data_IF_219328297978
#
_entry.id   IF_219328297978
#
_cell.length_a   1.000
_cell.length_b   1.000
_cell.length_c   1.000
_cell.angle_alpha   90.00
_cell.angle_beta   90.00
_cell.angle_gamma   90.00
#
_symmetry.space_group_name_H-M   'P 1'
#
loop_
_entity.id
_entity.type
_entity.pdbx_description
1 polymer ?
#
# COMPACT_ATOMS: atom_id res chain seq x y z
N UNK A 1 19.54 -4.53 -8.71
CA UNK A 1 19.13 -4.78 -7.35
C UNK A 1 18.08 -5.94 -7.13
N UNK A 2 18.49 -6.69 -6.11
CA UNK A 2 17.43 -8.00 -6.66
C UNK A 2 16.03 -7.93 -5.34
N UNK A 3 14.84 -7.81 -5.95
CA UNK A 3 13.50 -7.66 -5.59
C UNK A 3 12.75 -8.52 -5.78
N UNK A 4 13.67 -9.60 -5.24
CA UNK A 4 12.89 -11.33 -5.04
C UNK A 4 12.23 -11.30 -3.34
N UNK A 5 12.42 -9.90 -2.71
CA UNK A 5 11.83 -10.03 -1.57
C UNK A 5 10.54 -9.19 -1.31
N UNK A 6 10.26 -9.03 -2.87
CA UNK A 6 8.60 -8.46 -2.75
C UNK A 6 7.79 -8.86 -3.43
N UNK A 7 6.39 -9.51 -3.08
CA UNK A 7 5.70 -10.56 -4.07
C UNK A 7 4.11 -9.40 -3.87
N UNK A 8 3.34 -9.14 -4.52
CA UNK A 8 1.70 -8.92 -4.81
C UNK A 8 0.82 -10.41 -5.16
N UNK A 9 0.31 -10.39 -4.68
CA UNK A 9 -0.78 -11.30 -4.55
C UNK A 9 -1.59 -11.26 -5.54
N UNK A 10 -2.52 -10.20 -5.37
CA UNK A 10 -3.56 -9.25 -5.96
C UNK A 10 -3.59 -7.84 -5.81
N UNK A 11 -4.21 -7.00 -6.77
CA UNK A 11 -4.78 -5.58 -6.47
C UNK A 11 -3.69 -4.93 -6.01
N UNK A 12 -3.83 -4.52 -4.33
CA UNK A 12 -2.70 -3.86 -3.61
C UNK A 12 -2.30 -4.73 -2.63
N UNK A 13 -2.65 -6.05 -2.42
CA UNK A 13 -2.38 -6.91 -1.80
C UNK A 13 -0.46 -6.92 -1.47
N UNK A 14 0.18 -6.24 -0.72
CA UNK A 14 1.89 -6.42 -0.85
C UNK A 14 2.25 -7.10 0.24
N UNK A 15 3.50 -8.15 0.05
CA UNK A 15 4.38 -8.71 1.30
C UNK A 15 5.59 -7.93 0.71
N UNK A 16 6.06 -7.39 1.65
CA UNK A 16 7.48 -7.12 1.74
C UNK A 16 8.22 -7.62 2.73
N UNK A 17 9.33 -9.08 2.58
CA UNK A 17 10.30 -9.51 3.33
C UNK A 17 11.67 -9.39 3.61
N UNK A 18 11.95 -8.47 4.98
CA UNK A 18 13.24 -8.39 5.27
C UNK A 18 13.83 -8.64 6.44
N UNK A 19 14.31 -7.82 7.33
CA UNK A 19 14.52 -8.24 8.79
C UNK A 19 12.48 -8.11 9.77
N UNK A 20 11.83 -7.71 8.80
CA UNK A 20 10.31 -8.56 9.16
C UNK A 20 9.46 -8.88 8.30
N UNK A 21 8.59 -9.37 7.90
CA UNK A 21 7.50 -9.81 7.55
C UNK A 21 6.64 -8.90 7.48
N UNK A 22 6.08 -7.48 6.54
CA UNK A 22 5.42 -6.98 6.31
C UNK A 22 4.16 -6.34 5.24
N UNK A 23 2.89 -7.01 5.41
CA UNK A 23 1.92 -7.05 4.56
C UNK A 23 1.15 -5.80 4.67
N UNK A 24 1.03 -5.38 3.58
CA UNK A 24 -0.29 -4.43 3.33
C UNK A 24 -1.32 -4.58 2.77
N UNK A 25 -2.63 -4.04 2.65
CA UNK A 25 -3.56 -4.75 2.31
C UNK A 25 -4.01 -5.89 1.88
N UNK A 26 -3.99 -6.98 2.84
CA UNK A 26 -3.90 -8.24 2.28
C UNK A 26 -5.23 -8.68 2.22
N UNK A 27 -5.29 -9.47 0.56
CA UNK A 27 -6.82 -9.82 0.38
C UNK A 27 -6.13 -10.79 -0.14
N UNK A 28 -7.32 -12.01 -0.46
CA UNK A 28 -7.34 -12.93 -1.11
C UNK A 28 -6.69 -14.18 -0.49
N UNK A 29 -5.63 -14.04 -0.05
CA UNK A 29 -4.41 -15.27 0.84
C UNK A 29 -5.24 -16.29 0.92
N UNK A 30 -4.74 -18.04 0.70
CA UNK A 30 -5.15 -19.14 1.00
C UNK A 30 -4.38 -19.40 1.60
N UNK A 31 -3.00 -19.03 1.95
CA UNK A 31 -1.89 -19.68 3.03
C UNK A 31 -2.12 -19.75 4.26
N UNK A 32 -2.33 -20.19 5.23
CA UNK A 32 -2.13 -19.73 6.96
C UNK A 32 -0.58 -20.07 7.27
N UNK A 33 0.05 -18.90 6.89
CA UNK A 33 1.73 -18.44 7.19
C UNK A 33 1.84 -18.21 8.49
N UNK A 34 0.54 -17.80 9.13
CA UNK A 34 1.12 -17.03 10.66
C UNK A 34 2.59 -16.57 10.40
N UNK A 35 2.73 -15.72 10.13
CA UNK A 35 4.02 -15.26 9.44
C UNK A 35 4.46 -14.00 9.46
N UNK A 36 3.56 -12.65 9.72
CA UNK A 36 3.53 -11.36 9.68
C UNK A 36 3.77 -11.00 10.88
N UNK A 37 5.00 -9.91 11.07
CA UNK A 37 5.51 -8.73 12.08
C UNK A 37 4.58 -8.01 12.15
N UNK A 38 3.98 -7.66 11.43
CA UNK A 38 3.46 -6.25 10.87
C UNK A 38 2.64 -6.09 9.35
N UNK A 39 1.18 -5.98 9.51
CA UNK A 39 0.29 -5.43 8.95
C UNK A 39 -0.48 -4.11 8.86
N UNK A 40 -0.09 -3.48 7.44
CA UNK A 40 -0.77 -2.18 7.13
C UNK A 40 -2.11 -2.38 6.44
N UNK A 41 -2.59 -1.27 6.83
CA UNK A 41 -4.44 -1.03 6.54
C UNK A 41 -4.12 0.26 5.71
N UNK A 42 -4.27 0.65 4.24
CA UNK A 42 -4.39 1.97 4.21
C UNK A 42 -5.66 2.22 4.20
N UNK A 43 -7.11 1.59 3.89
CA UNK A 43 -7.96 1.88 3.90
C UNK A 43 -9.12 0.57 4.37
N UNK A 44 -10.75 1.25 4.52
CA UNK A 44 -11.55 0.23 5.11
C UNK A 44 -12.58 -0.62 4.15
N UNK A 45 -12.01 -0.47 2.59
CA UNK A 45 -12.80 -1.13 1.50
C UNK A 45 -12.72 -2.69 1.45
N UNK A 46 -13.37 -3.80 1.17
CA UNK A 46 -13.23 -4.65 1.54
C UNK A 46 -12.52 -5.61 0.12
N UNK A 47 -11.64 -4.44 -0.75
CA UNK A 47 -10.15 -5.39 -1.55
C UNK A 47 -9.21 -4.48 -0.62
N UNK A 48 -9.03 -3.95 0.15
CA UNK A 48 -7.94 -3.69 1.24
C UNK A 48 -7.63 -4.49 2.71
N UNK A 49 -9.02 -4.44 2.61
CA UNK A 49 -9.46 -4.64 4.42
C UNK A 49 -10.59 -6.02 4.40
N UNK A 50 -9.65 -7.21 4.65
CA UNK A 50 -10.20 -8.55 4.42
C UNK A 50 -9.55 -9.08 5.55
N UNK A 51 -10.20 -9.13 7.02
CA UNK A 51 -10.11 -10.10 7.65
C UNK A 51 -10.06 -11.38 7.71
N UNK A 52 -10.51 -12.31 6.33
CA UNK A 52 -10.19 -13.66 6.55
C UNK A 52 -8.72 -13.72 6.02
N UNK A 53 -8.00 -12.43 4.97
CA UNK A 53 -6.99 -12.96 4.89
C UNK A 53 -6.08 -12.64 5.72
N UNK A 54 -6.66 -11.19 6.69
CA UNK A 54 -5.47 -11.25 7.77
C UNK A 54 -5.09 -12.20 9.20
N UNK A 55 -6.72 -12.68 9.14
CA UNK A 55 -6.45 -14.25 10.21
C UNK A 55 -5.30 -15.40 10.15
N UNK A 56 -5.67 -15.32 8.59
CA UNK A 56 -4.39 -16.42 7.88
C UNK A 56 -3.46 -15.80 8.32
N UNK A 57 -2.37 -14.53 8.14
CA UNK A 57 -1.12 -14.33 8.48
C UNK A 57 -0.63 -13.72 10.16
N UNK A 58 -1.99 -13.70 10.96
CA UNK A 58 -1.80 -13.33 11.80
C UNK A 58 -1.01 -14.14 12.78
N UNK A 59 -0.32 -13.94 14.21
CA UNK A 59 0.59 -14.59 14.51
C UNK A 59 0.21 -13.80 15.97
N UNK A 60 0.25 -14.48 17.11
CA UNK A 60 0.50 -13.50 19.10
C UNK A 60 1.13 -12.38 18.73
N UNK A 61 2.47 -12.00 17.47
CA UNK A 61 3.14 -10.77 18.11
C UNK A 61 2.80 -9.91 16.81
N UNK A 62 1.96 -10.33 16.07
CA UNK A 62 1.58 -9.28 14.79
C UNK A 62 1.26 -7.94 15.09
N UNK A 63 1.33 -6.87 15.13
CA UNK A 63 1.05 -5.84 15.28
C UNK A 63 0.52 -4.74 14.13
N UNK A 64 -1.36 -4.41 14.04
CA UNK A 64 -1.95 -4.08 12.73
C UNK A 64 -1.55 -2.69 12.79
N UNK A 65 -1.26 -1.98 11.97
CA UNK A 65 -1.71 -0.61 12.23
C UNK A 65 -2.66 0.10 10.52
N UNK A 66 -3.46 1.20 11.85
CA UNK A 66 -4.59 1.17 10.56
C UNK A 66 -5.14 2.81 10.83
N UNK A 67 -5.53 3.34 9.83
CA UNK A 67 -6.38 5.08 9.99
C UNK A 67 -7.04 4.67 11.34
N UNK A 68 -7.13 5.72 11.69
CA UNK A 68 -7.93 5.88 12.93
C UNK A 68 -9.75 5.83 12.62
N UNK A 69 -9.89 6.22 11.41
CA UNK A 69 -11.22 6.50 10.95
C UNK A 69 -11.79 5.00 10.61
N UNK A 70 -11.08 3.94 10.91
CA UNK A 70 -11.32 2.56 10.77
C UNK A 70 -11.68 1.95 11.82
N UNK A 71 -11.49 2.36 12.85
CA UNK A 71 -11.71 2.11 14.32
C UNK A 71 -12.81 1.19 14.36
N UNK A 72 -14.19 1.85 14.02
CA UNK A 72 -15.16 0.78 13.99
C UNK A 72 -15.71 -0.25 13.47
N UNK A 73 -14.79 -0.43 12.79
CA UNK A 73 -14.82 -1.77 11.31
C UNK A 73 -14.07 -2.91 12.19
N UNK A 74 -13.32 -2.75 13.53
CA UNK A 74 -12.22 -4.10 13.51
C UNK A 74 -12.77 -4.79 14.41
N UNK A 75 -14.18 -4.70 15.02
CA UNK A 75 -14.42 -5.64 16.04
C UNK A 75 -14.65 -7.12 15.72
N UNK A 76 -14.94 -7.69 14.14
CA UNK A 76 -14.71 -8.83 13.85
C UNK A 76 -13.10 -9.59 13.67
N UNK A 77 -12.11 -8.69 13.92
CA UNK A 77 -10.69 -8.87 13.90
C UNK A 77 -10.26 -10.13 15.16
N UNK A 78 -10.76 -10.08 16.11
CA UNK A 78 -10.89 -11.20 17.21
C UNK A 78 -9.43 -10.93 17.46
N UNK A 79 -8.86 -9.45 17.92
CA UNK A 79 -7.38 -9.05 18.37
C UNK A 79 -7.35 -8.24 19.64
N UNK A 80 -6.54 -8.38 20.62
CA UNK A 80 -6.01 -8.00 21.63
C UNK A 80 -6.00 -6.30 21.55
N UNK A 81 -6.77 -5.18 21.88
CA UNK A 81 -6.41 -3.73 21.05
C UNK A 81 -4.96 -3.46 21.38
N UNK A 82 -3.95 -3.76 22.29
CA UNK A 82 -2.58 -3.52 22.83
C UNK A 82 -1.76 -3.51 21.61
N UNK A 83 -2.27 -4.29 20.44
CA UNK A 83 -1.73 -4.96 18.98
C UNK A 83 -2.37 -3.88 17.83
N UNK A 84 -3.61 -2.84 18.30
CA UNK A 84 -3.72 -1.98 17.13
C UNK A 84 -3.46 -0.95 17.22
N UNK A 85 -2.56 -0.38 16.18
CA UNK A 85 -1.86 1.14 16.33
C UNK A 85 -2.52 1.96 15.44
N UNK A 86 -3.71 2.87 15.71
CA UNK A 86 -3.75 3.72 15.12
C UNK A 86 -3.27 4.97 14.33
N UNK A 87 -3.30 5.32 13.26
CA UNK A 87 -2.38 6.40 12.74
C UNK A 87 -3.46 7.25 12.18
N UNK A 88 -2.86 8.56 11.83
CA UNK A 88 -3.28 9.90 11.41
C UNK A 88 -2.45 9.89 9.79
N UNK A 89 -3.48 10.99 9.13
CA UNK A 89 -2.77 11.52 7.95
C UNK A 89 -0.96 12.29 8.38
N UNK A 90 -0.76 12.26 7.26
CA UNK A 90 0.86 13.50 7.57
C UNK A 90 1.46 13.37 8.74
N UNK A 91 1.65 12.74 9.62
CA UNK A 91 2.26 12.22 10.84
C UNK A 91 3.28 10.99 10.69
N UNK A 92 4.58 11.27 11.38
CA UNK A 92 5.70 10.17 11.44
C UNK A 92 5.42 9.39 12.81
N UNK A 93 5.77 8.15 12.72
CA UNK A 93 5.63 7.07 13.67
C UNK A 93 6.68 6.17 14.09
N UNK A 94 7.37 5.95 15.03
CA UNK A 94 8.56 4.72 15.55
C UNK A 94 7.92 4.11 16.18
N UNK A 95 7.62 2.77 15.58
CA UNK A 95 7.46 1.34 16.44
C UNK A 95 8.51 0.47 16.20
N UNK A 96 8.69 0.07 17.02
CA UNK A 96 9.84 -0.76 18.13
C UNK A 96 11.32 -0.48 16.94
N UNK A 97 11.37 -1.39 15.76
CA UNK A 97 12.44 -1.36 14.81
C UNK A 97 12.15 -0.97 13.85
N UNK A 98 10.87 -0.35 13.50
CA UNK A 98 10.20 0.09 12.47
C UNK A 98 10.27 1.51 12.41
N UNK A 99 10.58 2.51 11.29
CA UNK A 99 9.97 3.89 10.98
C UNK A 99 9.08 4.22 9.99
N UNK A 100 8.23 5.01 9.81
CA UNK A 100 7.29 4.61 9.01
C UNK A 100 6.31 6.46 9.26
N UNK A 101 6.11 6.48 7.65
CA UNK A 101 5.11 7.87 7.79
C UNK A 101 3.57 8.28 7.22
N UNK A 102 2.64 8.39 7.20
CA UNK A 102 1.64 8.47 6.95
C UNK A 102 1.22 9.69 5.55
N UNK A 103 1.12 9.53 4.49
CA UNK A 103 0.55 10.62 3.82
C UNK A 103 -0.98 9.78 3.06
N UNK A 104 -1.88 11.26 3.34
CA UNK A 104 -3.02 11.60 3.01
C UNK A 104 -3.29 11.14 1.41
N UNK A 105 -4.17 9.88 1.47
CA UNK A 105 -4.35 8.92 0.58
C UNK A 105 -5.69 9.39 -0.16
N UNK A 106 -6.39 10.26 -1.34
CA UNK A 106 -7.55 10.48 -1.45
C UNK A 106 -8.06 11.11 -2.80
N UNK A 107 -9.34 11.04 -3.24
CA UNK A 107 -9.77 11.15 -4.51
C UNK A 107 -9.72 12.64 -4.58
N UNK A 108 -9.57 13.85 -5.82
CA UNK A 108 -9.89 14.72 -5.94
C UNK A 108 -11.01 15.12 -6.85
N UNK A 109 -11.44 14.44 -7.82
CA UNK A 109 -12.44 14.56 -8.93
C UNK A 109 -13.40 13.19 -8.54
N UNK A 110 -13.42 12.10 -7.83
CA UNK A 110 -14.25 11.06 -7.70
C UNK A 110 -14.63 10.97 -6.37
N UNK A 111 -15.49 10.11 -5.88
CA UNK A 111 -16.24 10.11 -4.47
C UNK A 111 -16.02 8.92 -3.60
N UNK A 112 -15.33 8.28 -4.09
CA UNK A 112 -15.00 6.93 -3.42
C UNK A 112 -13.74 7.17 -2.43
N UNK A 113 -12.91 8.05 -2.31
CA UNK A 113 -12.09 8.14 -1.08
C UNK A 113 -11.99 9.20 -0.65
N UNK A 114 -13.01 10.13 -0.10
CA UNK A 114 -12.80 11.32 0.03
C UNK A 114 -11.84 12.05 1.08
N UNK A 115 -10.97 12.98 1.26
CA UNK A 115 -10.46 13.53 1.79
C UNK A 115 -10.64 13.67 3.31
N UNK A 116 -11.77 13.66 3.67
CA UNK A 116 -12.32 13.94 5.27
C UNK A 116 -12.35 12.09 5.70
N UNK A 117 -12.26 11.22 5.32
CA UNK A 117 -11.97 10.02 5.39
C UNK A 117 -10.77 9.90 6.13
N UNK A 118 -9.68 10.70 5.85
CA UNK A 118 -8.58 10.25 6.41
C UNK A 118 -7.68 9.29 6.14
N UNK A 119 -8.20 8.56 5.04
CA UNK A 119 -7.29 7.32 4.53
C UNK A 119 -5.76 7.58 4.04
N UNK A 120 -5.11 6.51 4.18
CA UNK A 120 -3.86 7.02 4.28
C UNK A 120 -2.80 5.85 3.63
N UNK A 121 -1.85 6.30 2.42
CA UNK A 121 -0.76 5.66 2.47
C UNK A 121 0.73 5.92 3.08
N UNK A 122 2.01 4.90 2.54
CA UNK A 122 2.20 4.76 3.61
C UNK A 122 3.58 5.08 2.86
N UNK A 123 5.04 5.45 3.71
CA UNK A 123 6.20 5.67 3.73
C UNK A 123 6.90 4.42 4.65
N UNK A 124 7.44 3.45 4.69
CA UNK A 124 7.99 2.40 5.41
C UNK A 124 9.75 2.51 5.08
N UNK A 125 10.46 2.74 6.36
CA UNK A 125 12.27 2.62 6.05
C UNK A 125 12.39 1.63 6.56
N UNK A 126 12.84 0.31 6.07
CA UNK A 126 13.10 -0.69 6.28
C UNK A 126 14.46 -1.47 5.89
N UNK A 127 15.24 -1.74 6.68
CA UNK A 127 16.86 -2.57 6.22
C UNK A 127 17.71 -1.80 4.41
N UNK A 128 17.23 -0.19 5.30
CA UNK A 128 17.77 1.07 4.63
C UNK A 128 17.46 1.00 3.16
N UNK A 129 15.94 0.54 2.80
CA UNK A 129 15.42 0.76 1.73
C UNK A 129 14.35 1.09 2.28
N UNK A 130 13.31 2.78 1.41
CA UNK A 130 12.13 3.31 1.65
C UNK A 130 11.35 2.60 0.47
N UNK A 131 10.15 2.78 1.39
CA UNK A 131 8.71 1.87 0.52
C UNK A 131 7.30 2.65 0.26
N UNK A 132 7.36 3.51 -0.96
CA UNK A 132 6.06 4.32 -0.71
C UNK A 132 4.79 3.34 -0.89
N UNK A 133 4.01 3.16 -0.39
CA UNK A 133 2.80 2.33 -0.69
C UNK A 133 1.68 3.59 -0.66
N UNK A 134 1.22 3.85 -2.22
CA UNK A 134 0.08 4.95 -2.01
C UNK A 134 -1.40 4.64 -1.84
N UNK A 135 -1.42 3.63 -1.13
CA UNK A 135 -2.96 3.11 -1.09
C UNK A 135 -4.03 3.87 -2.49
N UNK A 136 -5.26 3.63 -2.08
CA UNK A 136 -6.27 4.09 -3.22
C UNK A 136 -6.42 5.97 -2.87
N UNK A 137 -5.43 6.65 -4.22
CA UNK A 137 -5.36 7.72 -4.20
C UNK A 137 -5.60 8.32 -5.49
N UNK A 138 -5.92 9.80 -6.01
CA UNK A 138 -5.24 10.26 -6.79
C UNK A 138 -3.97 10.95 -7.22
N UNK A 139 -3.74 11.61 -8.11
CA UNK A 139 -2.19 12.42 -8.12
C UNK A 139 -2.41 13.70 -6.88
N UNK A 140 -2.32 13.38 -5.74
CA UNK A 140 -2.26 14.85 -4.76
C UNK A 140 -1.55 15.16 -5.11
N UNK A 141 -1.49 16.75 -4.42
CA UNK A 141 0.10 17.14 -4.19
C UNK A 141 0.84 17.17 -3.32
N UNK A 142 0.60 16.30 -2.18
CA UNK A 142 0.83 15.39 -1.07
C UNK A 142 1.84 14.56 -1.55
N UNK A 143 1.57 13.03 -2.49
CA UNK A 143 1.94 12.54 -3.12
C UNK A 143 3.05 12.94 -4.08
N UNK A 144 3.13 14.22 -4.88
CA UNK A 144 4.24 14.49 -5.64
C UNK A 144 5.28 14.98 -4.72
N UNK A 145 5.24 15.13 -2.96
CA UNK A 145 6.64 15.61 -2.10
C UNK A 145 6.61 13.98 -1.61
N UNK A 146 6.50 13.05 -2.42
CA UNK A 146 7.17 11.83 -1.34
C UNK A 146 8.71 11.43 -2.05
N UNK A 147 9.15 11.10 -0.90
CA UNK A 147 10.70 10.41 -1.40
C UNK A 147 10.90 8.76 -0.71
N UNK A 148 10.89 8.05 -1.89
CA UNK A 148 11.14 6.89 -1.65
C UNK A 148 12.02 6.36 -2.88
N UNK A 149 12.96 4.75 -2.70
CA UNK A 149 13.37 4.09 -3.31
C UNK A 149 12.56 3.68 -3.63
N UNK A 150 11.67 2.62 -3.21
CA UNK A 150 10.78 1.84 -4.09
C UNK A 150 9.35 2.09 -4.14
N UNK A 151 8.33 2.31 -4.92
CA UNK A 151 6.64 2.88 -4.47
C UNK A 151 5.86 1.82 -5.56
N UNK A 152 5.06 1.63 -4.81
CA UNK A 152 3.57 1.03 -4.64
C UNK A 152 2.85 2.06 -5.53
N UNK A 153 2.24 2.11 -6.78
CA UNK A 153 1.22 2.89 -7.13
C UNK A 153 -0.04 2.36 -7.49
N UNK A 154 -1.39 2.83 -7.61
CA UNK A 154 -2.80 2.30 -8.05
C UNK A 154 -2.48 2.78 -9.69
N UNK A 155 -3.04 2.27 -10.55
CA UNK A 155 -2.68 2.54 -11.84
C UNK A 155 -4.26 1.80 -12.58
N UNK A 156 -5.47 1.65 -11.94
CA UNK A 156 -6.47 1.09 -12.50
C UNK A 156 -7.80 2.38 -12.86
N UNK A 157 -7.68 3.33 -12.79
CA UNK A 157 -8.20 4.36 -13.41
C UNK A 157 -9.65 4.57 -12.33
N UNK A 158 -10.42 3.82 -12.43
CA UNK A 158 -11.63 4.23 -12.04
C UNK A 158 -11.66 4.83 -10.09
N UNK A 159 -11.26 4.45 -9.81
CA UNK A 159 -10.81 4.69 -8.30
C UNK A 159 -9.94 5.34 -7.89
N UNK A 160 -8.59 5.19 -8.46
CA UNK A 160 -7.67 6.08 -8.34
C UNK A 160 -6.84 6.33 -9.27
N UNK A 161 -5.66 6.79 -9.92
CA UNK A 161 -4.75 7.12 -10.86
C UNK A 161 -5.21 6.07 -11.54
N UNK A 162 -5.02 6.58 -13.08
CA UNK A 162 -5.11 5.84 -14.27
C UNK A 162 -3.47 5.62 -14.23
N UNK A 163 -3.55 5.39 -15.25
CA UNK A 163 -1.97 4.42 -15.72
C UNK A 163 -0.95 5.85 -15.90
N UNK A 164 -1.52 6.99 -16.75
CA UNK A 164 -1.38 8.24 -16.93
C UNK A 164 -1.02 9.28 -15.98
N UNK A 165 -2.02 9.16 -15.17
CA UNK A 165 -2.02 10.01 -13.52
C UNK A 165 -0.87 9.44 -12.89
N UNK A 166 -0.64 7.87 -12.74
CA UNK A 166 0.36 7.34 -11.88
C UNK A 166 2.06 7.28 -12.73
N UNK A 167 2.24 7.64 -13.86
CA UNK A 167 3.02 7.68 -14.84
C UNK A 167 3.82 9.09 -14.17
N UNK A 168 2.94 10.07 -14.35
CA UNK A 168 2.95 11.45 -14.37
C UNK A 168 3.40 11.71 -12.53
N UNK A 169 2.95 10.76 -12.08
CA UNK A 169 3.51 10.75 -10.27
C UNK A 169 4.84 10.63 -9.90
N UNK A 170 5.26 9.01 -10.75
CA UNK A 170 6.39 8.42 -10.61
C UNK A 170 7.15 9.55 -11.83
N UNK A 171 7.68 9.94 -12.66
CA UNK A 171 8.12 10.70 -13.01
C UNK A 171 8.75 11.78 -12.62
N UNK A 172 7.44 12.07 -11.67
CA UNK A 172 8.16 13.94 -10.82
C UNK A 172 8.87 13.12 -9.36
N UNK A 173 8.52 12.06 -8.56
CA UNK A 173 9.02 11.54 -7.58
C UNK A 173 10.40 11.19 -7.49
N UNK A 174 10.56 10.05 -8.59
CA UNK A 174 11.72 9.30 -9.16
C UNK A 174 12.18 8.15 -8.44
N UNK A 175 11.50 7.39 -7.88
CA UNK A 175 11.99 6.25 -7.19
C UNK A 175 13.33 5.39 -8.12
N UNK A 176 14.00 5.08 -7.31
CA UNK A 176 14.36 3.50 -8.28
C UNK A 176 13.80 2.37 -9.16
N UNK A 177 13.01 1.76 -8.02
CA UNK A 177 12.20 1.22 -8.89
C UNK A 177 10.28 1.49 -8.52
N UNK A 178 9.77 1.45 -9.50
CA UNK A 178 7.71 1.32 -9.56
C UNK A 178 7.53 -0.04 -9.58
N UNK A 179 6.18 -0.29 -9.13
CA UNK A 179 5.24 -1.41 -9.13
C UNK A 179 4.23 -1.00 -9.28
N UNK A 180 3.28 -1.22 -10.01
CA UNK A 180 2.12 -0.54 -10.48
C UNK A 180 1.21 -1.68 -9.48
N UNK A 181 0.30 -1.18 -9.20
CA UNK A 181 -1.11 -2.17 -8.22
C UNK A 181 -2.28 -1.93 -8.71
N UNK A 182 -3.21 -2.25 -7.87
CA UNK A 182 -4.84 -1.73 -8.22
C UNK A 182 -5.26 -2.23 -9.83
N UNK A 183 -4.97 -2.95 -10.42
CA UNK A 183 -5.23 -3.29 -11.74
C UNK A 183 -5.46 -4.50 -11.98
N UNK A 184 -5.87 -4.79 -13.42
CA UNK A 184 -6.28 -6.20 -13.73
C UNK A 184 -7.21 -7.27 -13.21
N UNK A 185 -7.93 -6.74 -12.15
CA UNK A 185 -8.70 -7.57 -11.27
C UNK A 185 -9.98 -7.32 -10.99
N UNK A 186 -10.25 -6.33 -10.46
CA UNK A 186 -11.50 -5.45 -10.25
C UNK A 186 -11.56 -4.51 -10.73
N UNK A 187 -10.66 -4.17 -11.59
CA UNK A 187 -10.59 -2.40 -12.27
C UNK A 187 -9.35 -2.61 -12.98
N UNK A 188 -9.50 -1.98 -13.90
CA UNK A 188 -8.42 -1.93 -15.25
C UNK A 188 -7.69 -3.43 -15.98
N UNK A 189 -7.68 -2.90 -17.53
CA UNK A 189 -7.27 -3.93 -17.92
C UNK A 189 -6.00 -4.95 -17.49
N UNK A 190 -5.53 -6.44 -17.52
CA UNK A 190 -4.36 -6.88 -17.42
C UNK A 190 -2.93 -6.30 -18.09
N UNK A 191 -3.31 -5.40 -19.39
CA UNK A 191 -1.85 -4.65 -20.11
C UNK A 191 -1.71 -3.61 -19.57
N UNK A 192 -2.51 -2.91 -18.66
CA UNK A 192 -1.95 -2.05 -18.12
C UNK A 192 -0.92 -1.51 -17.60
N UNK A 193 -0.43 -2.54 -16.87
CA UNK A 193 1.37 -2.82 -15.95
C UNK A 193 2.02 -2.91 -17.25
N UNK A 194 1.73 -3.09 -18.39
CA UNK A 194 2.86 -2.76 -19.31
C UNK A 194 2.94 -1.97 -20.51
N UNK A 195 1.51 -0.80 -20.56
CA UNK A 195 1.00 0.58 -20.98
C UNK A 195 1.49 1.43 -19.89
N UNK A 196 1.35 1.43 -18.47
CA UNK A 196 2.11 2.15 -17.43
C UNK A 196 3.53 2.34 -18.17
N UNK A 197 4.62 0.91 -17.55
CA UNK A 197 5.50 0.86 -18.21
C UNK A 197 5.88 1.46 -19.19
N UNK A 198 5.47 1.72 -20.41
CA UNK A 198 6.12 2.26 -21.49
C UNK A 198 6.11 4.11 -21.04
N UNK A 199 5.30 4.49 -20.03
CA UNK A 199 5.25 6.18 -19.80
C UNK A 199 6.42 6.48 -18.83
N UNK A 200 6.93 5.61 -17.97
CA UNK A 200 7.92 5.45 -17.09
C UNK A 200 9.09 5.81 -17.76
N UNK A 201 10.09 7.08 -17.07
CA UNK A 201 11.44 7.49 -17.54
C UNK A 201 12.12 6.50 -17.60
N UNK A 202 13.02 6.12 -18.25
CA UNK A 202 13.87 4.81 -18.65
C UNK A 202 14.86 4.86 -17.39
N UNK A 203 15.30 6.09 -16.73
CA UNK A 203 16.43 6.17 -15.71
C UNK A 203 15.07 5.27 -14.33
N UNK A 204 13.88 5.30 -14.22
CA UNK A 204 13.55 4.70 -13.62
C UNK A 204 12.80 2.99 -13.84
N UNK A 205 13.14 2.17 -12.65
CA UNK A 205 13.04 0.79 -12.97
C UNK A 205 11.29 0.26 -12.71
N UNK A 206 10.83 -0.06 -13.82
CA UNK A 206 9.08 -0.46 -13.57
C UNK A 206 9.13 -2.22 -13.57
N UNK A 207 9.07 -3.09 -12.71
CA UNK A 207 8.92 -4.17 -12.31
C UNK A 207 6.84 -4.37 -12.19
N UNK A 208 6.75 -5.16 -13.04
CA UNK A 208 5.68 -5.86 -13.05
C UNK A 208 5.20 -7.10 -12.76
N UNK A 209 4.03 -7.38 -11.40
CA UNK A 209 4.31 -8.90 -10.42
C UNK A 209 2.36 -9.31 -10.24
N UNK A 210 1.50 -8.49 -10.93
CA UNK A 210 0.26 -8.92 -11.44
C UNK A 210 -0.18 -9.46 -12.52
#
# INVERSE_FOLDING_TARGET
>A
MNYSNISINIQSSIKIQGSKNIYFDPIKLSDNLKDADYIFITHEHYDHFDISSIKLILNEKTIIILPKSIEDKIEDLDIDKNRLFFVEPNMKYNLENITFWTIPSYNINKDYHPKDKNYVGYILDMDGTSYYIAGDTDLTEESREVKADIAFVPIGGTYTMDKVEAATLINIIKPKLVIPTHYGSIVGNKTDGEDFKGLISDDIQCKILI
#
